data_IF_443180936334
#
_entry.id   IF_443180936334
#
_cell.length_a   1.000
_cell.length_b   1.000
_cell.length_c   1.000
_cell.angle_alpha   90.00
_cell.angle_beta   90.00
_cell.angle_gamma   90.00
#
_symmetry.space_group_name_H-M   'P 1'
#
loop_
_entity.id
_entity.type
_entity.pdbx_description
1 polymer ?
#
# COMPACT_ATOMS: atom_id res chain seq x y z
N UNK A 1 4.99 -15.16 -15.03
CA UNK A 1 5.77 -15.01 -16.08
C UNK A 1 6.90 -15.42 -16.03
N UNK A 2 8.22 -15.37 -15.64
CA UNK A 2 9.62 -15.89 -15.64
C UNK A 2 9.35 -17.48 -15.73
N UNK A 3 8.62 -18.06 -14.70
CA UNK A 3 8.66 -19.91 -14.42
C UNK A 3 7.58 -20.41 -15.62
N UNK A 4 7.56 -20.17 -16.93
CA UNK A 4 6.48 -20.45 -17.09
C UNK A 4 4.90 -20.77 -16.98
N UNK A 5 4.40 -20.31 -15.94
CA UNK A 5 3.30 -19.84 -15.23
C UNK A 5 2.50 -18.58 -15.87
N UNK A 6 1.85 -18.50 -17.08
CA UNK A 6 1.73 -17.23 -17.75
C UNK A 6 -0.02 -17.44 -17.43
N UNK A 7 -0.69 -17.99 -17.27
CA UNK A 7 -2.10 -18.00 -17.27
C UNK A 7 -2.15 -17.34 -15.54
N UNK A 8 -2.06 -18.28 -14.50
CA UNK A 8 -1.88 -17.44 -12.61
C UNK A 8 -1.16 -15.98 -12.79
N UNK A 9 -0.30 -16.04 -13.45
CA UNK A 9 0.28 -14.71 -13.34
C UNK A 9 -0.48 -13.31 -14.19
N UNK A 10 -1.11 -13.74 -15.31
CA UNK A 10 -2.36 -13.06 -16.17
C UNK A 10 -3.55 -12.58 -15.30
N UNK A 11 -3.52 -14.11 -14.22
CA UNK A 11 -5.26 -13.27 -13.42
C UNK A 11 -4.37 -12.95 -12.48
N UNK A 12 -3.62 -12.28 -11.82
CA UNK A 12 -3.19 -11.52 -10.53
C UNK A 12 -2.92 -9.98 -11.24
N UNK A 13 -2.74 -10.01 -12.49
CA UNK A 13 -2.80 -8.73 -12.92
C UNK A 13 -3.88 -8.15 -13.47
N UNK A 14 -5.03 -9.04 -13.80
CA UNK A 14 -6.40 -8.89 -14.23
C UNK A 14 -7.20 -8.26 -13.14
N UNK A 15 -6.79 -9.54 -11.83
CA UNK A 15 -7.91 -8.70 -10.22
C UNK A 15 -7.19 -7.39 -10.16
N UNK A 16 -6.04 -7.23 -10.19
CA UNK A 16 -5.30 -5.64 -9.75
C UNK A 16 -5.53 -4.60 -10.67
N UNK A 17 -5.92 -5.11 -11.85
CA UNK A 17 -6.31 -3.66 -12.98
C UNK A 17 -6.91 -2.96 -12.79
N UNK A 18 -8.55 -3.25 -11.46
CA UNK A 18 -9.31 -2.74 -11.29
C UNK A 18 -8.96 -1.33 -10.19
N UNK A 19 -7.91 -1.93 -9.47
CA UNK A 19 -7.75 -1.29 -8.23
C UNK A 19 -6.14 -0.39 -8.46
N UNK A 20 -5.51 -0.71 -9.70
CA UNK A 20 -4.30 0.21 -10.01
C UNK A 20 -4.22 0.12 -11.54
N UNK A 21 -3.15 1.20 -12.01
CA UNK A 21 -3.51 1.62 -13.45
C UNK A 21 -2.00 0.59 -14.23
N UNK A 22 -1.36 0.09 -12.86
CA UNK A 22 -0.15 -0.59 -13.78
C UNK A 22 0.38 -0.15 -14.59
N UNK A 23 0.68 1.14 -14.62
CA UNK A 23 1.68 1.89 -15.41
C UNK A 23 2.87 1.36 -15.84
N UNK A 24 4.02 0.65 -16.75
CA UNK A 24 4.77 0.25 -16.75
C UNK A 24 6.28 1.16 -16.09
N UNK A 25 6.05 2.51 -16.33
CA UNK A 25 6.76 3.59 -15.85
C UNK A 25 6.37 3.86 -14.13
N UNK A 26 5.47 3.38 -13.87
CA UNK A 26 5.80 3.70 -12.20
C UNK A 26 5.28 2.01 -11.43
N UNK A 27 5.73 0.89 -11.64
CA UNK A 27 5.62 -0.03 -11.21
C UNK A 27 7.14 -0.72 -10.77
N UNK A 28 7.59 -1.32 -10.45
CA UNK A 28 8.87 -2.49 -10.16
C UNK A 28 8.68 -3.64 -10.90
N UNK A 29 9.92 -4.16 -11.78
CA UNK A 29 10.33 -5.35 -12.55
C UNK A 29 10.96 -5.92 -11.60
N UNK A 30 11.03 -7.52 -11.69
CA UNK A 30 11.42 -8.36 -11.37
C UNK A 30 12.00 -9.22 -12.08
N UNK A 31 13.05 -10.01 -11.86
CA UNK A 31 13.83 -10.70 -12.57
C UNK A 31 14.36 -10.43 -14.27
N UNK A 32 14.78 -8.76 -14.41
CA UNK A 32 15.64 -7.84 -14.93
C UNK A 32 16.78 -7.76 -14.52
N UNK A 33 17.62 -6.87 -15.53
CA UNK A 33 18.66 -6.03 -14.73
C UNK A 33 18.12 -4.53 -14.65
N UNK A 34 17.21 -4.19 -14.23
CA UNK A 34 16.73 -3.09 -13.46
C UNK A 34 15.94 -3.58 -12.94
N UNK A 35 15.64 -3.06 -11.99
CA UNK A 35 13.73 -2.31 -10.82
C UNK A 35 12.58 -1.74 -11.29
N UNK A 36 13.56 -0.08 -11.98
CA UNK A 36 12.26 0.63 -12.76
C UNK A 36 13.04 0.75 -13.75
N UNK A 37 12.19 1.33 -14.50
CA UNK A 37 11.91 1.68 -16.05
C UNK A 37 11.59 3.10 -16.07
N UNK A 38 12.07 4.43 -16.70
CA UNK A 38 11.67 5.27 -17.16
C UNK A 38 10.46 5.11 -18.25
N UNK A 39 9.53 6.45 -18.53
CA UNK A 39 8.91 5.98 -19.53
C UNK A 39 9.69 6.38 -21.10
N UNK A 40 10.63 7.15 -20.96
CA UNK A 40 11.56 7.98 -22.08
C UNK A 40 12.12 6.55 -22.32
N UNK A 41 12.75 5.75 -21.35
CA UNK A 41 13.58 4.40 -21.50
C UNK A 41 12.60 3.42 -22.56
N UNK A 42 11.43 3.21 -21.54
CA UNK A 42 10.44 2.15 -22.23
C UNK A 42 10.04 2.36 -24.00
N UNK A 43 10.03 3.92 -24.00
CA UNK A 43 9.60 3.96 -25.65
C UNK A 43 10.79 4.01 -26.48
N UNK A 44 12.10 5.03 -25.82
CA UNK A 44 13.44 4.42 -26.88
C UNK A 44 13.24 3.03 -27.44
N UNK A 45 13.43 2.46 -26.42
CA UNK A 45 13.44 0.80 -26.75
C UNK A 45 12.22 0.43 -27.14
N UNK A 46 10.91 1.24 -28.12
CA UNK A 46 9.92 0.60 -28.37
C UNK A 46 9.59 -0.49 -27.65
N UNK A 47 9.25 -0.75 -26.85
CA UNK A 47 8.85 -1.93 -26.00
C UNK A 47 7.32 -1.57 -25.46
N UNK A 48 6.91 -0.47 -25.68
CA UNK A 48 5.49 -0.12 -25.51
C UNK A 48 4.27 -0.55 -26.70
N UNK A 49 3.17 -0.97 -25.98
CA UNK A 49 2.51 -1.03 -27.58
C UNK A 49 1.78 -0.37 -28.17
N UNK A 50 1.57 1.16 -27.23
CA UNK A 50 1.18 2.13 -27.56
C UNK A 50 1.43 3.82 -26.46
N UNK A 51 0.75 4.89 -27.19
CA UNK A 51 1.05 5.88 -26.40
C UNK A 51 0.08 6.21 -25.26
N UNK A 52 -0.95 5.57 -25.01
CA UNK A 52 -2.17 5.85 -24.75
C UNK A 52 -2.38 5.65 -23.17
N UNK A 53 -2.27 5.95 -22.37
CA UNK A 53 -2.26 5.00 -20.65
C UNK A 53 -2.68 3.79 -20.20
N UNK A 54 -4.16 3.63 -21.16
CA UNK A 54 -4.52 2.07 -21.16
C UNK A 54 -3.63 1.44 -22.18
N UNK A 55 -3.29 1.49 -23.25
CA UNK A 55 -2.01 0.51 -23.92
C UNK A 55 -0.93 0.45 -22.89
N UNK A 56 -0.01 1.39 -22.75
CA UNK A 56 0.91 1.49 -21.87
C UNK A 56 0.72 0.07 -20.71
N UNK A 57 -0.39 0.30 -20.05
CA UNK A 57 -0.96 -0.96 -19.37
C UNK A 57 -0.72 -2.54 -19.65
N UNK A 58 -0.59 -2.36 -20.73
CA UNK A 58 -0.91 -3.83 -21.29
C UNK A 58 0.71 -4.60 -21.30
N UNK A 59 1.43 -3.52 -21.02
CA UNK A 59 3.02 -4.00 -21.47
C UNK A 59 3.01 -4.74 -20.27
N UNK A 60 3.35 -6.08 -20.03
CA UNK A 60 3.79 -7.17 -18.52
C UNK A 60 5.71 -6.71 -18.24
N UNK A 61 5.91 -6.94 -19.56
CA UNK A 61 7.44 -7.11 -19.36
C UNK A 61 7.84 -8.58 -20.26
N UNK A 62 9.10 -8.29 -20.29
CA UNK A 62 9.68 -9.71 -21.24
C UNK A 62 10.91 -9.75 -20.66
N UNK A 63 11.68 -10.85 -21.34
CA UNK A 63 12.95 -11.42 -20.76
C UNK A 63 14.22 -10.43 -20.64
N UNK A 64 13.82 -9.87 -21.29
CA UNK A 64 15.28 -8.40 -21.63
C UNK A 64 14.86 -7.40 -19.86
N UNK A 65 13.84 -6.80 -20.28
CA UNK A 65 13.57 -5.63 -19.10
C UNK A 65 13.03 -6.85 -17.74
N UNK A 66 12.82 -8.39 -17.85
CA UNK A 66 11.88 -8.56 -16.39
C UNK A 66 10.09 -8.38 -16.98
N UNK A 67 10.00 -8.73 -15.36
CA UNK A 67 8.26 -8.49 -15.42
C UNK A 67 7.59 -7.46 -14.25
N UNK A 68 6.75 -6.37 -14.83
CA UNK A 68 6.62 -5.79 -13.91
C UNK A 68 5.69 -6.28 -12.42
N UNK A 69 5.74 -6.08 -11.61
CA UNK A 69 4.43 -6.32 -10.41
C UNK A 69 3.54 -5.85 -10.51
N UNK A 70 1.98 -6.49 -10.68
CA UNK A 70 0.66 -6.24 -10.50
C UNK A 70 0.40 -5.13 -10.23
N UNK A 71 1.39 -4.34 -9.51
CA UNK A 71 0.72 -3.08 -8.65
C UNK A 71 1.63 -2.00 -9.05
N UNK A 72 2.00 -0.95 -9.08
CA UNK A 72 2.11 0.12 -8.71
C UNK A 72 3.36 0.39 -7.49
N UNK A 73 4.29 1.24 -7.83
CA UNK A 73 5.53 1.25 -6.65
C UNK A 73 4.51 2.12 -5.29
N UNK A 74 3.67 3.14 -5.35
CA UNK A 74 2.66 3.52 -4.47
C UNK A 74 1.89 2.65 -3.79
N UNK A 75 0.86 1.54 -4.79
CA UNK A 75 0.64 0.41 -3.75
C UNK A 75 0.67 -0.57 -3.14
N UNK A 76 2.07 -1.02 -3.73
CA UNK A 76 3.30 -1.93 -3.29
C UNK A 76 3.62 -0.94 -1.99
N UNK A 77 4.19 0.27 -1.90
CA UNK A 77 4.54 0.87 -0.60
C UNK A 77 3.35 0.75 0.38
N UNK A 78 2.31 1.25 0.12
CA UNK A 78 1.26 1.45 0.77
C UNK A 78 0.89 -0.01 1.84
N UNK A 79 0.61 -1.26 1.00
CA UNK A 79 0.06 -2.47 1.57
C UNK A 79 1.32 -2.67 1.97
N UNK A 80 2.66 -2.70 1.29
CA UNK A 80 3.85 -3.19 2.32
C UNK A 80 3.57 -2.53 3.51
N UNK A 81 3.89 -1.56 3.68
CA UNK A 81 4.09 -0.58 5.01
C UNK A 81 3.08 -1.18 6.11
N UNK A 82 1.49 -1.04 5.58
CA UNK A 82 0.33 -1.35 6.48
C UNK A 82 0.93 -3.00 7.00
N UNK A 83 0.75 -3.92 6.25
CA UNK A 83 1.33 -5.26 6.41
C UNK A 83 2.67 -5.23 7.76
N UNK A 84 3.67 -4.43 7.26
CA UNK A 84 4.83 -4.66 8.30
C UNK A 84 4.36 -4.39 9.71
N UNK A 85 3.59 -2.42 9.67
CA UNK A 85 3.38 -1.85 10.83
C UNK A 85 2.38 -2.77 11.48
N UNK A 86 1.27 -3.74 10.58
CA UNK A 86 -0.08 -4.16 11.57
C UNK A 86 0.72 -5.16 12.12
N UNK A 87 1.81 -6.26 11.67
CA UNK A 87 2.01 -6.92 12.19
C UNK A 87 3.12 -6.71 13.80
N UNK A 88 2.99 -5.49 13.26
CA UNK A 88 4.44 -5.20 14.97
C UNK A 88 3.54 -4.28 15.65
N UNK A 89 1.87 -3.88 15.45
CA UNK A 89 1.47 -3.55 16.38
C UNK A 89 0.90 -4.86 17.02
N UNK A 90 0.43 -5.64 16.33
CA UNK A 90 -0.25 -7.13 17.16
C UNK A 90 0.86 -7.91 17.79
N UNK A 91 2.27 -7.77 17.68
CA UNK A 91 3.10 -7.96 18.30
C UNK A 91 3.21 -7.09 19.85
N UNK A 92 2.94 -5.62 19.88
CA UNK A 92 3.38 -4.44 20.67
C UNK A 92 2.15 -4.68 21.30
N UNK A 93 1.00 -4.84 20.95
CA UNK A 93 -0.31 -4.51 21.54
C UNK A 93 -0.59 -5.78 22.63
N UNK A 94 0.12 -6.74 22.81
CA UNK A 94 0.12 -7.95 23.73
C UNK A 94 1.16 -7.85 24.56
N UNK A 95 1.87 -6.56 24.44
CA UNK A 95 2.48 -6.16 25.93
C UNK A 95 2.58 -4.91 26.56
N UNK A 96 1.79 -3.75 25.63
CA UNK A 96 1.52 -2.27 26.14
C UNK A 96 0.22 -2.25 25.58
N UNK A 97 -0.79 -2.02 26.09
CA UNK A 97 -2.13 -1.14 25.60
C UNK A 97 -1.74 0.27 24.52
N UNK A 98 -2.05 0.17 23.35
CA UNK A 98 -1.79 0.98 22.63
C UNK A 98 -2.86 1.95 22.50
N UNK A 99 -2.88 3.37 22.56
CA UNK A 99 -4.00 4.53 22.83
C UNK A 99 -4.40 4.93 21.69
N UNK A 100 -5.34 5.11 21.35
CA UNK A 100 -6.01 6.02 19.70
C UNK A 100 -5.23 7.35 19.67
N UNK A 101 -4.47 7.11 18.65
CA UNK A 101 -4.20 8.48 17.66
C UNK A 101 -5.18 9.37 17.85
N UNK A 102 -5.13 10.46 17.29
CA UNK A 102 -5.62 11.90 16.81
C UNK A 102 -6.00 11.95 15.41
N UNK A 103 -7.31 12.06 14.58
CA UNK A 103 -7.05 12.34 13.01
C UNK A 103 -5.99 12.82 13.46
N UNK A 104 -5.36 14.20 13.83
CA UNK A 104 -4.50 15.52 13.38
C UNK A 104 -3.15 14.46 13.12
N UNK A 105 -2.83 13.52 14.18
CA UNK A 105 -1.22 12.93 13.94
C UNK A 105 -1.22 11.92 11.70
N UNK A 106 -2.99 11.81 11.98
CA UNK A 106 -2.67 11.29 10.85
C UNK A 106 -2.86 11.82 9.70
N UNK A 107 -2.90 13.47 9.55
CA UNK A 107 -2.73 14.01 8.63
C UNK A 107 -1.76 14.66 8.51
N UNK A 108 -1.11 14.22 9.10
CA UNK A 108 1.14 14.15 9.11
C UNK A 108 1.51 13.18 8.20
N UNK A 109 0.91 12.45 7.95
CA UNK A 109 1.31 11.39 7.15
C UNK A 109 0.27 11.24 6.23
N UNK A 110 -1.05 11.67 5.90
CA UNK A 110 -1.55 11.94 4.72
C UNK A 110 -0.97 13.19 3.96
N UNK A 111 -0.57 14.13 4.86
CA UNK A 111 0.10 15.44 3.47
C UNK A 111 0.72 14.90 2.52
N UNK A 112 1.71 14.08 2.82
CA UNK A 112 2.75 13.77 1.67
C UNK A 112 2.53 13.35 0.31
N UNK A 113 1.67 12.02 0.81
CA UNK A 113 1.30 11.71 -0.46
C UNK A 113 -0.04 12.23 -1.54
N UNK A 114 -0.34 13.26 -0.41
CA UNK A 114 -1.68 13.98 -1.11
C UNK A 114 -1.27 14.76 -2.01
N UNK A 115 0.25 16.02 -1.30
CA UNK A 115 0.69 17.00 -2.16
C UNK A 115 1.54 16.15 -3.14
N UNK A 116 2.03 14.87 -2.83
CA UNK A 116 2.61 14.23 -4.40
C UNK A 116 1.79 13.82 -5.62
N UNK A 117 0.55 13.19 -4.97
CA UNK A 117 -0.55 13.02 -6.21
C UNK A 117 -1.19 14.21 -6.49
N UNK A 118 -1.63 15.24 -6.00
CA UNK A 118 -2.12 16.39 -6.18
C UNK A 118 -1.32 17.02 -7.24
N UNK A 119 0.19 17.08 -7.10
CA UNK A 119 0.86 17.95 -8.34
C UNK A 119 1.11 17.37 -9.42
N UNK A 120 0.62 16.11 -9.52
CA UNK A 120 1.06 14.99 -10.80
C UNK A 120 -0.44 15.40 -11.58
N UNK A 121 -1.71 15.74 -10.94
CA UNK A 121 -3.11 15.56 -11.50
C UNK A 121 -3.17 16.69 -12.72
N UNK A 122 -2.26 18.03 -12.46
CA UNK A 122 -2.11 18.97 -13.74
C UNK A 122 -1.01 18.93 -14.63
N UNK A 123 0.07 17.44 -14.30
CA UNK A 123 1.10 17.91 -14.79
C UNK A 123 2.42 18.43 -14.77
N UNK A 124 2.61 18.94 -13.49
CA UNK A 124 3.34 19.91 -13.05
C UNK A 124 4.78 19.53 -13.05
N UNK A 125 4.54 18.12 -12.40
CA UNK A 125 6.01 17.11 -12.61
C UNK A 125 5.59 15.39 -12.54
N UNK A 126 6.38 14.62 -12.98
CA UNK A 126 6.27 13.42 -12.33
C UNK A 126 6.93 12.67 -11.37
N UNK A 127 6.50 12.28 -10.59
CA UNK A 127 6.95 11.73 -9.50
C UNK A 127 8.53 11.01 -9.57
N UNK A 128 9.12 10.60 -8.56
CA UNK A 128 10.41 9.82 -8.99
C UNK A 128 9.08 8.63 -7.98
N UNK A 129 10.35 7.47 -8.55
CA UNK A 129 10.05 5.82 -7.70
C UNK A 129 10.16 5.81 -6.22
N UNK A 130 11.42 6.61 -6.03
CA UNK A 130 11.73 7.09 -4.60
C UNK A 130 10.27 7.68 -3.98
N UNK A 131 10.08 8.98 -4.52
CA UNK A 131 9.09 9.66 -4.18
C UNK A 131 7.59 9.02 -3.85
N UNK A 132 7.37 8.30 -4.92
CA UNK A 132 5.73 7.42 -4.78
C UNK A 132 5.99 6.47 -3.90
N UNK A 133 7.33 5.45 -3.63
CA UNK A 133 7.64 4.71 -2.42
C UNK A 133 7.33 5.40 -0.91
N UNK A 134 8.21 6.35 -0.86
CA UNK A 134 8.70 6.92 0.52
C UNK A 134 6.64 7.57 1.01
N UNK A 135 6.52 8.48 0.24
CA UNK A 135 4.57 8.84 0.72
C UNK A 135 3.99 8.39 0.85
N UNK A 136 3.49 7.14 -0.02
CA UNK A 136 2.91 5.49 -0.07
C UNK A 136 3.18 5.17 1.28
N UNK A 137 4.87 4.53 1.61
CA UNK A 137 4.81 3.67 2.70
C UNK A 137 4.27 4.64 4.11
N UNK A 138 4.73 6.04 4.05
CA UNK A 138 4.09 7.12 5.37
C UNK A 138 2.61 6.44 5.28
N UNK A 139 1.62 6.98 4.06
CA UNK A 139 0.56 6.93 4.09
C UNK A 139 0.36 5.41 4.86
N UNK A 140 1.00 4.46 4.42
CA UNK A 140 0.25 3.16 5.07
C UNK A 140 0.46 2.98 6.62
N UNK A 141 1.48 3.43 7.03
CA UNK A 141 2.01 3.73 8.27
C UNK A 141 1.12 4.54 9.30
N UNK A 142 0.53 5.82 8.38
CA UNK A 142 -0.30 6.68 8.86
C UNK A 142 -2.11 5.90 9.28
N UNK A 143 -1.94 4.86 8.37
CA UNK A 143 -3.30 4.42 8.31
C UNK A 143 -3.51 3.44 9.29
N UNK A 144 -2.31 2.49 9.56
CA UNK A 144 -2.50 1.82 10.22
C UNK A 144 -2.57 2.08 12.07
N UNK A 145 -1.62 3.24 12.11
CA UNK A 145 -1.83 4.08 13.62
C UNK A 145 -2.83 4.38 13.92
N UNK A 146 -3.49 4.85 12.91
CA UNK A 146 -5.01 5.53 12.84
C UNK A 146 -6.04 4.55 13.41
N UNK A 147 -5.71 3.76 12.22
CA UNK A 147 -7.37 2.29 12.39
C UNK A 147 -7.15 1.26 13.32
N UNK A 148 -6.25 0.73 13.64
CA UNK A 148 -5.74 -0.52 14.46
C UNK A 148 -5.98 -0.23 15.92
N UNK A 149 -5.56 1.26 16.32
CA UNK A 149 -5.88 1.15 17.84
C UNK A 149 -7.41 1.86 18.19
N UNK A 150 -8.64 2.13 17.32
CA UNK A 150 -9.99 2.21 17.55
C UNK A 150 -10.46 1.11 16.94
N UNK A 151 -10.24 0.47 16.25
CA UNK A 151 -10.67 -1.01 16.09
C UNK A 151 -10.87 -1.84 17.08
N UNK A 152 -8.84 -1.69 17.64
CA UNK A 152 -9.25 -2.37 19.04
C UNK A 152 -9.94 -2.17 20.16
N UNK A 153 -9.97 -0.72 20.55
CA UNK A 153 -11.01 0.17 21.53
C UNK A 153 -12.27 -0.62 21.29
N UNK A 154 -13.16 -0.41 19.84
CA UNK A 154 -14.25 -0.62 19.55
C UNK A 154 -14.74 -2.22 20.17
N UNK A 155 -13.43 -2.95 19.14
CA UNK A 155 -13.98 -4.21 20.25
C UNK A 155 -13.84 -4.60 21.10
N UNK A 156 -13.06 -4.54 22.27
CA UNK A 156 -12.76 -4.29 23.30
C UNK A 156 -14.06 -3.70 24.48
N UNK A 157 -14.74 -2.71 23.95
CA UNK A 157 -16.42 -2.33 24.13
C UNK A 157 -17.50 -3.12 24.09
N UNK A 158 -16.72 -4.10 22.48
CA UNK A 158 -18.24 -5.43 22.33
C UNK A 158 -18.49 -6.56 23.21
N UNK A 159 -16.68 -6.90 23.67
CA UNK A 159 -16.38 -7.92 24.31
C UNK A 159 -17.29 -7.79 25.35
N UNK A 160 -18.49 -9.24 26.06
CA UNK A 160 -18.95 -8.68 26.98
C UNK A 160 -18.37 -8.81 28.19
N UNK A 161 -18.28 -7.61 29.02
CA UNK A 161 -17.10 -8.44 30.15
C UNK A 161 -17.79 -9.10 30.85
N UNK A 162 -17.52 -10.26 30.86
CA UNK A 162 -17.77 -11.77 31.53
C UNK A 162 -18.43 -11.44 33.27
N UNK A 163 -19.62 -11.46 33.05
CA UNK A 163 -20.45 -11.60 34.44
C UNK A 163 -19.91 -11.54 35.36
N UNK A 164 -19.10 -11.42 36.41
CA UNK A 164 -18.12 -11.78 37.33
C UNK A 164 -17.13 -10.74 38.09
N UNK A 165 -17.89 -9.88 37.99
CA UNK A 165 -17.90 -8.47 39.02
C UNK A 165 -18.30 -9.09 40.46
N UNK A 166 -17.68 -9.63 41.24
CA UNK A 166 -18.26 -9.68 42.48
C UNK A 166 -19.09 -8.64 43.01
N UNK A 167 -20.56 -8.47 43.06
CA UNK A 167 -21.24 -7.93 43.95
C UNK A 167 -20.60 -6.97 44.86
N UNK A 168 -20.40 -5.82 45.21
CA UNK A 168 -19.95 -5.63 46.19
C UNK A 168 -21.20 -5.63 46.87
N UNK A 169 -21.41 -6.95 48.12
CA UNK A 169 -22.49 -6.36 49.26
C UNK A 169 -22.12 -5.44 50.01
N UNK A 170 -23.04 -4.43 50.07
CA UNK A 170 -23.39 -3.12 50.94
C UNK A 170 -23.22 -3.53 51.93
N UNK A 171 -22.39 -3.60 53.28
CA UNK A 171 -22.37 -4.04 54.32
C UNK A 171 -22.40 -2.30 55.17
N UNK A 172 -23.93 -1.83 55.15
CA UNK A 172 -23.88 -1.06 56.43
C UNK A 172 -25.31 -1.44 57.06
N UNK A 173 -25.32 -2.68 58.30
CA UNK A 173 -26.15 -2.30 59.12
C UNK A 173 -25.30 -1.83 60.64
#
# INVERSE_FOLDING_TARGET
MQAGKTGPARLIYMVYRGLCHQLPERSYFLFGPQVTYSLAQLEAENVLPGESILQRRDFIGDPAHGYKIALCQRDLAIYGSMLVVGLGYGVVRRRRPIRPSSCRVFTLFLLPIAVDGLSQLPGWRESTWVLRSVTGALFGIGLVWLAYPHVQAAMDEVVPRGENAPTKLDKTV
#
